data_IF_885919172978
#
_entry.id   IF_885919172978
#
_cell.length_a   1.000
_cell.length_b   1.000
_cell.length_c   1.000
_cell.angle_alpha   90.00
_cell.angle_beta   90.00
_cell.angle_gamma   90.00
#
_symmetry.space_group_name_H-M   'P 1'
#
loop_
_entity.id
_entity.type
_entity.pdbx_description
1 polymer ?
#
# COMPACT_ATOMS: atom_id res chain seq x y z
N UNK A 1 -7.39 -9.20 9.68
CA UNK A 1 -7.79 -9.43 8.13
C UNK A 1 -5.80 -8.93 7.62
N UNK A 2 -5.76 -9.67 6.47
CA UNK A 2 -4.10 -9.82 6.40
C UNK A 2 -3.93 -8.90 5.14
N UNK A 3 -2.46 -8.72 4.95
CA UNK A 3 -2.34 -7.51 3.75
C UNK A 3 -3.02 -7.68 2.59
N UNK A 4 -3.28 -9.18 1.95
CA UNK A 4 -3.61 -9.19 0.77
C UNK A 4 -5.03 -8.55 0.46
N UNK A 5 -5.76 -8.48 1.37
CA UNK A 5 -7.42 -8.63 1.49
C UNK A 5 -7.32 -6.85 1.31
N UNK A 6 -6.49 -6.37 2.34
CA UNK A 6 -6.69 -5.17 2.50
C UNK A 6 -5.86 -4.82 1.37
N UNK A 7 -5.51 -5.01 0.42
CA UNK A 7 -5.01 -3.99 -1.15
C UNK A 7 -6.26 -4.50 -1.73
N UNK A 8 -6.98 -5.88 -1.89
CA UNK A 8 -7.80 -5.70 -2.81
C UNK A 8 -8.60 -4.68 -2.67
N UNK A 9 -9.03 -4.16 -1.12
CA UNK A 9 -10.23 -3.19 -0.94
C UNK A 9 -9.95 -1.54 -1.62
N UNK A 10 -7.98 -1.29 -2.51
CA UNK A 10 -7.84 -0.35 -2.65
C UNK A 10 -7.75 -0.10 -4.09
N UNK A 11 -8.04 -1.58 -4.67
CA UNK A 11 -7.73 -1.86 -6.32
C UNK A 11 -9.71 -1.97 -6.88
N UNK A 12 -9.95 -1.10 -7.62
CA UNK A 12 -10.63 -1.24 -8.52
C UNK A 12 -10.97 -2.19 -9.01
N UNK A 13 -10.07 -2.36 -9.92
CA UNK A 13 -10.40 -3.60 -11.26
C UNK A 13 -8.87 -3.99 -11.11
N UNK A 14 -9.50 -5.76 -10.98
CA UNK A 14 -8.06 -6.43 -10.88
C UNK A 14 -8.42 -7.95 -12.01
N UNK A 15 -7.57 -7.97 -12.81
CA UNK A 15 -7.60 -9.06 -13.84
C UNK A 15 -6.10 -10.23 -12.95
N UNK A 16 -6.81 -11.59 -12.95
CA UNK A 16 -5.49 -12.40 -12.65
C UNK A 16 -5.54 -12.54 -10.96
N UNK A 17 -4.54 -12.90 -10.24
CA UNK A 17 -4.16 -13.57 -9.13
C UNK A 17 -3.54 -13.08 -8.40
N UNK A 18 -3.59 -11.98 -6.98
CA UNK A 18 -2.42 -11.52 -6.44
C UNK A 18 -1.30 -12.35 -6.79
N UNK A 19 0.15 -11.71 -6.17
CA UNK A 19 0.88 -12.59 -5.83
C UNK A 19 1.01 -12.65 -4.45
N UNK A 20 1.81 -13.65 -4.12
CA UNK A 20 1.92 -13.64 -2.22
C UNK A 20 2.50 -12.17 -1.59
N UNK A 21 2.12 -12.66 -0.49
CA UNK A 21 2.15 -11.31 0.41
C UNK A 21 3.64 -10.52 0.38
N UNK A 22 4.81 -11.56 0.63
CA UNK A 22 5.99 -11.24 0.42
C UNK A 22 6.16 -10.77 -0.93
N UNK A 23 6.21 -11.18 -1.93
CA UNK A 23 5.90 -10.47 -3.54
C UNK A 23 5.38 -9.22 -2.94
N UNK A 24 4.29 -9.01 -3.14
CA UNK A 24 3.46 -8.01 -2.70
C UNK A 24 4.24 -6.66 -1.90
N UNK A 25 4.87 -7.11 -1.08
CA UNK A 25 5.64 -6.30 0.17
C UNK A 25 6.73 -5.60 -0.77
N UNK A 26 7.48 -6.43 -1.28
CA UNK A 26 8.70 -6.44 -2.53
C UNK A 26 8.12 -5.01 -3.44
N UNK A 27 7.30 -5.26 -3.82
CA UNK A 27 6.78 -4.32 -5.25
C UNK A 27 6.70 -3.35 -4.89
N UNK A 28 6.23 -3.53 -3.87
CA UNK A 28 5.78 -1.69 -3.03
C UNK A 28 6.74 -1.03 -2.98
N UNK A 29 7.54 -1.81 -2.25
CA UNK A 29 8.60 -1.15 -1.56
C UNK A 29 9.42 -0.22 -2.85
N UNK A 30 9.60 -0.93 -3.65
CA UNK A 30 10.20 -0.63 -5.10
C UNK A 30 9.04 0.87 -5.85
N UNK A 31 7.71 0.89 -5.67
CA UNK A 31 7.05 1.62 -6.17
C UNK A 31 6.91 2.75 -5.45
N UNK A 32 6.77 2.47 -4.08
CA UNK A 32 6.65 4.04 -3.16
C UNK A 32 7.56 3.84 -2.78
N UNK A 33 7.76 5.59 -2.12
CA UNK A 33 8.76 6.54 -1.78
C UNK A 33 9.12 5.73 0.16
N UNK A 34 10.12 5.70 1.27
CA UNK A 34 9.89 5.08 2.08
C UNK A 34 9.17 5.26 3.30
N UNK A 35 8.08 6.73 2.82
CA UNK A 35 7.76 7.13 3.73
C UNK A 35 5.92 7.00 3.26
N UNK A 36 5.85 6.44 1.93
CA UNK A 36 4.38 6.10 1.14
C UNK A 36 4.51 4.33 2.01
N UNK A 37 5.39 3.60 1.44
CA UNK A 37 5.29 2.80 2.21
C UNK A 37 4.81 2.17 3.78
N UNK A 38 5.70 2.96 4.51
CA UNK A 38 5.75 3.25 6.05
C UNK A 38 4.39 3.48 6.18
N UNK A 39 3.94 4.62 5.64
CA UNK A 39 2.32 5.21 6.01
C UNK A 39 1.09 3.91 5.59
N UNK A 40 1.48 3.65 4.31
CA UNK A 40 0.36 2.14 3.69
C UNK A 40 0.22 1.35 4.87
N UNK A 41 1.65 0.64 4.88
CA UNK A 41 1.72 -0.71 5.60
C UNK A 41 1.05 -0.70 6.92
N UNK A 42 1.71 0.31 7.63
CA UNK A 42 1.10 1.15 9.15
C UNK A 42 -0.50 1.09 9.24
N UNK A 43 -0.78 1.74 8.06
CA UNK A 43 -2.34 1.94 8.29
C UNK A 43 -3.14 0.30 8.05
N UNK A 44 -2.74 -0.71 7.33
CA UNK A 44 -3.13 -1.68 6.95
C UNK A 44 -3.00 -2.79 8.08
N UNK A 45 -2.01 -2.39 9.02
CA UNK A 45 -1.70 -3.45 10.09
C UNK A 45 -2.75 -2.85 11.19
N UNK A 46 -3.17 -1.84 11.03
CA UNK A 46 -4.41 -1.16 12.07
C UNK A 46 -3.53 -0.43 12.91
N UNK A 47 -2.48 0.09 13.02
CA UNK A 47 -2.01 1.11 13.65
C UNK A 47 -2.52 2.92 13.89
N UNK A 48 -2.51 2.83 14.60
CA UNK A 48 -3.54 4.59 15.22
C UNK A 48 -2.93 5.57 14.45
N UNK A 49 -3.25 6.80 13.97
CA UNK A 49 -2.69 8.09 13.63
C UNK A 49 -1.84 8.26 14.15
N UNK A 50 -1.69 8.15 15.70
CA UNK A 50 -0.46 8.59 17.02
C UNK A 50 0.42 7.71 16.67
N UNK A 51 0.48 6.37 16.14
CA UNK A 51 1.40 5.21 16.28
C UNK A 51 1.98 5.55 15.27
N UNK A 52 1.86 6.26 13.99
CA UNK A 52 2.01 6.22 12.80
C UNK A 52 2.66 7.72 12.52
N UNK A 53 2.39 8.58 13.73
CA UNK A 53 2.92 9.70 13.72
C UNK A 53 4.13 9.44 14.63
N UNK A 54 4.57 8.36 15.26
CA UNK A 54 5.69 7.97 16.29
C UNK A 54 6.73 7.62 14.90
N UNK A 55 6.56 6.95 14.38
CA UNK A 55 6.89 5.64 13.31
C UNK A 55 7.74 6.43 12.21
N UNK A 56 7.02 7.78 11.25
CA UNK A 56 7.61 8.56 10.39
C UNK A 56 7.84 9.90 10.68
N UNK A 57 7.36 10.34 11.57
CA UNK A 57 8.18 11.83 12.18
C UNK A 57 7.55 12.83 11.73
N UNK A 58 6.18 12.61 10.93
CA UNK A 58 5.49 13.50 10.82
C UNK A 58 3.98 14.29 11.10
N UNK A 59 4.00 15.25 10.26
CA UNK A 59 1.96 15.48 11.08
C UNK A 59 0.90 14.78 10.19
N UNK A 60 -0.37 14.88 11.01
CA UNK A 60 -1.42 13.97 10.56
C UNK A 60 -1.73 14.60 8.67
N UNK A 61 -1.43 15.75 8.68
CA UNK A 61 -1.94 16.02 7.61
C UNK A 61 -0.74 15.32 6.30
N UNK A 62 0.19 15.62 6.55
CA UNK A 62 1.42 15.07 5.87
C UNK A 62 1.14 13.48 5.66
N UNK A 63 0.19 12.69 6.72
CA UNK A 63 0.85 11.25 6.76
C UNK A 63 -0.40 11.31 5.79
N UNK A 64 -1.89 11.26 6.17
CA UNK A 64 -2.82 11.49 5.10
C UNK A 64 -2.50 11.61 3.72
N UNK A 65 -1.85 12.94 2.82
CA UNK A 65 -1.16 12.86 1.69
C UNK A 65 -1.02 11.65 1.40
N UNK A 66 0.49 10.97 2.19
CA UNK A 66 1.04 10.00 1.75
C UNK A 66 0.38 8.60 1.10
N UNK A 67 -0.89 8.71 2.70
CA UNK A 67 -1.86 7.62 2.32
C UNK A 67 -2.68 7.38 1.37
N UNK A 68 -3.02 8.93 0.46
CA UNK A 68 -3.71 9.12 -0.58
C UNK A 68 -2.50 8.84 -2.10
N UNK A 69 -2.03 9.49 -1.81
CA UNK A 69 -1.00 9.02 -2.76
C UNK A 69 -0.44 7.55 -3.09
N UNK A 70 -0.12 6.84 -2.36
CA UNK A 70 -0.31 5.55 -2.26
C UNK A 70 -1.74 4.75 -2.37
N UNK A 71 -2.49 5.09 -2.50
CA UNK A 71 -3.76 4.35 -2.85
C UNK A 71 -3.77 4.97 -4.68
N UNK A 72 -3.62 6.35 -4.63
CA UNK A 72 -3.44 6.18 -6.00
C UNK A 72 -2.56 5.80 -6.98
N UNK A 73 -1.44 5.59 -6.82
CA UNK A 73 -0.37 4.74 -7.15
C UNK A 73 -0.79 2.75 -7.52
N UNK A 74 -1.60 2.11 -6.46
CA UNK A 74 -2.38 0.88 -6.63
C UNK A 74 -2.97 0.93 -7.77
N UNK A 75 -4.09 2.02 -8.28
CA UNK A 75 -4.99 2.48 -8.75
C UNK A 75 -4.21 2.47 -10.41
N UNK A 76 -3.01 2.50 -10.79
CA UNK A 76 -2.54 2.79 -11.86
C UNK A 76 -2.05 1.41 -12.35
N UNK A 77 -2.96 1.55 -14.31
CA UNK A 77 -2.73 0.10 -14.95
C UNK A 77 -1.22 -0.59 -14.49
N UNK A 78 -0.15 0.22 -14.94
CA UNK A 78 1.02 -0.53 -14.64
C UNK A 78 1.25 -1.09 -13.77
N UNK A 79 0.87 -0.20 -12.00
CA UNK A 79 1.26 -0.69 -10.76
C UNK A 79 0.45 -2.32 -10.56
N UNK A 80 -0.85 -2.03 -11.32
CA UNK A 80 -1.62 -3.31 -10.87
C UNK A 80 -1.21 -4.63 -11.92
N UNK A 81 -0.29 -4.51 -13.15
CA UNK A 81 -0.16 -5.55 -13.53
C UNK A 81 1.22 -6.03 -12.93
N UNK A 82 1.57 -5.26 -12.23
CA UNK A 82 2.67 -5.62 -11.58
C UNK A 82 2.56 -6.74 -10.23
N UNK A 83 0.81 -6.17 -9.74
CA UNK A 83 0.58 -7.16 -8.51
C UNK A 83 0.02 -8.35 -8.82
N UNK A 84 -0.14 -8.46 -10.19
CA UNK A 84 -0.89 -9.71 -9.93
C UNK A 84 -0.02 -10.99 -11.59
N UNK A 85 -0.03 -12.51 -10.85
CA UNK A 85 -0.02 -12.88 -12.13
C UNK A 85 -0.81 -13.39 -12.76
N UNK A 86 -0.04 -13.73 -13.90
CA UNK A 86 -0.85 -13.99 -14.80
C UNK A 86 -1.03 -15.52 -15.58
N UNK A 87 -1.32 -16.30 -14.89
CA UNK A 87 -0.87 -17.60 -15.06
C UNK A 87 -2.31 -18.61 -15.36
#
# INVERSE_FOLDING_TARGET
MNFTDSLLKHIDKLVGMLRDEEELKEILKRKFTKKEYKVFVAFEEGKSIEEIKTLVKDDEETIEKHYKVACKKLNQEKFKQELVSYE
#
